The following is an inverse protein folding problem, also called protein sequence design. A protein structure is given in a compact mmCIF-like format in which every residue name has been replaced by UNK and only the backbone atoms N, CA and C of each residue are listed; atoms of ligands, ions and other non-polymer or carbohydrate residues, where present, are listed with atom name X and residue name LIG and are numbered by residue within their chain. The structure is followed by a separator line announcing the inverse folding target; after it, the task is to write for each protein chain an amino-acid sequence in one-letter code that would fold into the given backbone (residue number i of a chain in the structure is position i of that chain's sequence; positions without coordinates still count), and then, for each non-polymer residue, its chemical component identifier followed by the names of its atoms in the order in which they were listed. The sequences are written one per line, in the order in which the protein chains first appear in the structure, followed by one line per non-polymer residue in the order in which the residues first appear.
data_IF_985207485329
#
_entry.id   IF_985207485329
#
_cell.length_a   1.000
_cell.length_b   1.000
_cell.length_c   1.000
_cell.angle_alpha   90.00
_cell.angle_beta   90.00
_cell.angle_gamma   90.00
#
_symmetry.space_group_name_H-M   'P 1'
#
loop_
_entity.id
_entity.type
_entity.pdbx_description
1 polymer ?
#
# COMPACT_ATOMS: atom_id res chain seq x y z
N UNK A 1 -2.85 19.77 -29.42
CA UNK A 1 -3.03 18.73 -30.46
C UNK A 1 -3.86 17.77 -30.57
N UNK A 2 -3.69 16.69 -29.45
CA UNK A 2 -5.34 15.80 -29.00
C UNK A 2 -6.44 16.60 -29.12
N UNK A 3 -6.66 17.43 -28.47
CA UNK A 3 -7.89 17.68 -28.36
C UNK A 3 -8.76 18.96 -30.26
N UNK A 4 -7.73 19.07 -30.79
CA UNK A 4 -8.03 19.89 -31.82
C UNK A 4 -8.45 19.15 -32.74
N UNK A 5 -7.77 17.55 -32.99
CA UNK A 5 -8.09 16.41 -33.79
C UNK A 5 -9.15 16.29 -33.45
N UNK A 6 -9.60 15.64 -32.36
CA UNK A 6 -11.20 15.19 -32.05
C UNK A 6 -12.13 16.24 -32.15
N UNK A 7 -11.96 17.43 -32.15
CA UNK A 7 -13.36 18.19 -32.31
C UNK A 7 -13.17 18.45 -34.03
N UNK A 8 -12.16 18.01 -35.11
CA UNK A 8 -12.15 18.48 -36.44
C UNK A 8 -12.68 16.96 -37.05
N UNK A 9 -12.60 16.00 -36.14
CA UNK A 9 -13.71 14.65 -36.16
C UNK A 9 -14.99 14.27 -35.40
N UNK A 10 -15.25 15.47 -34.74
CA UNK A 10 -16.86 15.12 -33.97
C UNK A 10 -16.70 14.10 -32.97
N UNK A 11 -15.42 14.12 -32.39
CA UNK A 11 -15.43 12.98 -31.64
C UNK A 11 -15.31 13.69 -29.57
N UNK A 12 -15.34 12.86 -29.41
CA UNK A 12 -15.47 13.41 -27.75
C UNK A 12 -14.37 13.27 -26.92
N UNK A 13 -14.07 14.76 -26.28
CA UNK A 13 -13.42 14.52 -25.98
C UNK A 13 -13.08 14.09 -24.29
N UNK A 14 -11.40 14.16 -24.29
CA UNK A 14 -10.94 13.65 -22.56
C UNK A 14 -11.55 14.30 -21.75
N UNK A 15 -12.17 13.63 -20.80
CA UNK A 15 -12.91 13.39 -19.64
C UNK A 15 -11.97 14.52 -18.33
N UNK A 16 -10.44 13.85 -18.37
CA UNK A 16 -9.91 14.16 -18.06
C UNK A 16 -8.43 13.75 -18.12
N UNK A 17 -7.71 14.55 -17.99
CA UNK A 17 -5.90 14.65 -18.90
C UNK A 17 -5.02 14.64 -17.22
N UNK A 18 -4.14 13.93 -17.44
CA UNK A 18 -3.09 13.66 -16.13
C UNK A 18 -1.57 13.13 -16.91
N UNK A 19 -0.97 14.54 -16.07
CA UNK A 19 0.29 14.14 -16.08
C UNK A 19 1.35 13.75 -15.50
N UNK A 20 1.93 12.91 -14.97
CA UNK A 20 2.71 12.57 -13.95
C UNK A 20 4.34 13.23 -14.13
N UNK A 21 4.33 13.32 -12.55
CA UNK A 21 5.87 13.95 -12.04
C UNK A 21 6.98 12.89 -13.00
N UNK A 22 8.19 13.33 -12.95
CA UNK A 22 9.25 12.54 -13.56
C UNK A 22 9.45 11.76 -12.54
N UNK A 23 10.03 10.77 -12.43
CA UNK A 23 11.19 9.54 -11.46
C UNK A 23 12.38 9.53 -12.07
N UNK A 24 13.31 9.86 -10.90
CA UNK A 24 14.26 11.11 -10.84
C UNK A 24 15.22 9.85 -10.52
N UNK A 25 16.42 9.54 -10.87
CA UNK A 25 17.40 8.17 -10.16
C UNK A 25 18.48 9.28 -9.86
N UNK A 26 18.63 9.04 -8.66
CA UNK A 26 19.86 9.16 -7.60
C UNK A 26 20.22 10.57 -7.84
N UNK A 27 18.77 11.71 -7.91
CA UNK A 27 19.48 13.17 -8.24
C UNK A 27 19.30 13.92 -9.66
N UNK A 28 19.46 12.31 -10.35
CA UNK A 28 20.17 12.75 -11.95
C UNK A 28 19.57 12.28 -13.08
N UNK A 29 19.42 12.68 -14.24
CA UNK A 29 18.83 12.44 -15.13
C UNK A 29 19.04 10.91 -15.74
N UNK A 30 17.95 9.90 -16.22
CA UNK A 30 18.43 8.84 -16.43
C UNK A 30 18.86 8.86 -17.72
N UNK A 31 20.16 8.45 -17.94
CA UNK A 31 20.66 8.02 -19.24
C UNK A 31 21.56 6.53 -19.47
N UNK A 32 21.46 6.14 -20.49
CA UNK A 32 21.56 5.31 -21.34
C UNK A 32 23.33 5.29 -21.69
N UNK A 33 23.98 6.27 -21.17
CA UNK A 33 25.49 7.02 -22.17
C UNK A 33 26.28 7.27 -20.12
N UNK A 34 25.36 7.25 -19.12
CA UNK A 34 26.14 7.70 -17.96
C UNK A 34 26.04 5.97 -16.95
N UNK A 35 25.15 4.99 -17.90
CA UNK A 35 25.35 3.44 -17.03
C UNK A 35 24.79 3.67 -15.91
N UNK A 36 23.78 4.61 -15.74
CA UNK A 36 22.87 4.98 -14.33
C UNK A 36 21.34 3.96 -14.76
N UNK A 37 21.07 3.85 -15.35
CA UNK A 37 19.77 3.45 -16.28
C UNK A 37 19.59 1.92 -16.07
N UNK A 38 18.58 1.42 -15.39
CA UNK A 38 18.86 0.01 -14.70
C UNK A 38 16.88 0.05 -15.48
N UNK A 39 16.69 -1.29 -16.20
CA UNK A 39 15.44 -1.48 -17.04
C UNK A 39 14.44 -2.11 -15.65
N UNK A 40 13.80 -1.02 -15.32
CA UNK A 40 12.67 -1.77 -14.20
C UNK A 40 12.14 -3.24 -13.88
N UNK A 41 12.54 -4.29 -14.78
CA UNK A 41 12.33 -5.59 -14.80
C UNK A 41 13.15 -5.98 -14.07
N UNK A 42 14.99 -5.54 -14.05
CA UNK A 42 15.87 -5.95 -13.25
C UNK A 42 15.56 -6.22 -11.85
N UNK A 43 14.91 -4.57 -11.09
CA UNK A 43 14.63 -4.50 -9.92
C UNK A 43 13.31 -5.48 -9.57
N UNK A 44 12.15 -5.99 -10.69
CA UNK A 44 10.94 -6.86 -10.67
C UNK A 44 11.52 -8.14 -10.19
N UNK A 45 12.53 -8.88 -10.88
CA UNK A 45 13.50 -10.09 -11.04
C UNK A 45 14.02 -10.16 -9.38
N UNK A 46 14.74 -8.78 -8.65
CA UNK A 46 15.42 -9.06 -7.47
C UNK A 46 14.46 -9.14 -6.71
N UNK A 47 12.92 -7.97 -6.39
CA UNK A 47 12.45 -7.54 -5.06
C UNK A 47 11.53 -7.57 -5.57
N UNK A 48 10.24 -8.62 -6.57
CA UNK A 48 9.03 -8.79 -6.85
C UNK A 48 8.44 -7.58 -7.59
N UNK A 49 7.54 -8.25 -8.13
CA UNK A 49 6.43 -7.31 -9.42
C UNK A 49 5.71 -5.87 -8.29
N UNK A 50 5.19 -7.23 -7.19
CA UNK A 50 4.58 -6.06 -6.07
C UNK A 50 5.39 -4.97 -5.53
N UNK A 51 6.57 -5.42 -4.86
CA UNK A 51 7.41 -4.31 -4.12
C UNK A 51 7.75 -3.25 -4.97
N UNK A 52 7.84 -3.85 -6.48
CA UNK A 52 8.16 -2.21 -7.17
C UNK A 52 7.06 -1.76 -7.83
N UNK A 53 6.02 -1.80 -7.76
CA UNK A 53 4.47 -1.40 -7.73
C UNK A 53 4.66 -0.39 -6.56
N UNK A 54 4.25 -0.54 -5.37
CA UNK A 54 4.21 -0.73 -4.56
C UNK A 54 4.87 0.81 -4.38
N UNK A 55 6.43 0.68 -4.30
CA UNK A 55 7.40 1.93 -4.21
C UNK A 55 6.81 2.66 -5.44
N UNK A 56 6.62 2.37 -6.78
CA UNK A 56 6.34 3.44 -7.73
C UNK A 56 5.13 4.11 -7.28
N UNK A 57 4.15 3.35 -6.61
CA UNK A 57 2.62 4.07 -6.49
C UNK A 57 2.97 4.75 -4.71
N UNK A 58 4.01 4.77 -4.34
CA UNK A 58 4.01 5.31 -2.47
C UNK A 58 4.71 6.52 -2.60
N UNK A 59 5.78 6.32 -3.82
CA UNK A 59 6.77 7.63 -3.21
C UNK A 59 6.75 8.80 -4.75
N UNK A 60 5.87 8.17 -5.87
CA UNK A 60 5.73 9.44 -6.63
C UNK A 60 4.59 10.22 -6.63
N UNK A 61 4.75 11.29 -5.82
CA UNK A 61 3.58 11.85 -5.48
C UNK A 61 2.82 12.44 -6.42
N UNK A 62 1.73 12.55 -6.55
CA UNK A 62 0.81 13.72 -7.34
C UNK A 62 1.18 15.16 -7.99
N UNK A 63 1.87 15.39 -9.12
CA UNK A 63 1.88 16.65 -9.49
C UNK A 63 3.38 17.31 -8.69
N UNK A 64 3.84 16.07 -8.44
CA UNK A 64 5.46 16.55 -8.44
C UNK A 64 6.45 16.10 -8.72
N UNK A 65 8.09 15.87 -8.85
CA UNK A 65 8.67 15.10 -9.33
C UNK A 65 9.03 14.29 -8.33
N UNK A 66 9.34 12.19 -8.44
CA UNK A 66 9.25 11.60 -7.62
C UNK A 66 10.91 11.05 -7.52
N UNK A 67 11.38 10.93 -6.33
CA UNK A 67 12.69 10.10 -6.41
C UNK A 67 12.76 8.54 -6.20
N UNK A 68 13.24 8.17 -7.08
CA UNK A 68 13.67 6.78 -6.91
C UNK A 68 15.39 6.39 -6.48
N UNK A 69 15.59 5.65 -5.53
CA UNK A 69 16.56 4.94 -4.81
C UNK A 69 16.44 3.54 -4.98
N UNK A 70 17.69 2.47 -5.24
CA UNK A 70 17.25 1.16 -4.70
C UNK A 70 17.18 0.98 -3.25
N UNK A 71 18.02 1.85 -2.49
CA UNK A 71 18.00 1.63 -1.02
C UNK A 71 16.31 2.10 -0.42
N UNK A 72 15.52 3.21 -1.20
CA UNK A 72 14.92 3.81 -0.84
C UNK A 72 13.56 2.56 -1.12
N UNK A 73 13.75 1.73 -2.12
CA UNK A 73 12.68 0.07 -2.46
C UNK A 73 12.67 -0.53 -1.50
N UNK A 74 14.20 -1.23 -1.14
CA UNK A 74 14.59 -1.87 0.05
C UNK A 74 13.74 -1.61 1.24
N UNK A 75 14.10 -0.31 1.51
CA UNK A 75 13.69 0.10 2.81
C UNK A 75 12.12 0.22 2.79
N UNK A 76 11.05 0.33 2.00
CA UNK A 76 10.14 0.38 1.73
C UNK A 76 9.45 -1.03 1.90
N UNK A 77 9.98 -1.73 1.34
CA UNK A 77 9.72 -3.13 0.40
C UNK A 77 9.97 -4.14 2.84
N UNK A 78 11.04 -3.49 3.23
CA UNK A 78 11.00 -4.21 4.23
C UNK A 78 10.61 -3.79 5.11
N UNK A 79 10.08 -1.90 5.65
CA UNK A 79 9.36 -1.95 6.64
C UNK A 79 7.97 -1.75 6.59
N UNK A 80 7.18 -1.49 4.96
CA UNK A 80 6.12 -1.39 5.04
C UNK A 80 5.14 -3.03 4.63
N UNK A 81 5.86 -3.63 3.20
CA UNK A 81 5.41 -4.72 3.20
C UNK A 81 5.87 -5.85 4.53
N UNK A 82 6.97 -5.99 4.65
CA UNK A 82 7.64 -6.96 5.13
C UNK A 82 6.89 -6.86 6.59
N UNK A 83 7.26 -6.04 7.44
CA UNK A 83 7.33 -5.64 9.36
C UNK A 83 5.85 -5.15 9.38
N UNK A 84 5.15 -4.44 8.75
CA UNK A 84 3.64 -3.86 8.83
C UNK A 84 2.60 -4.93 8.60
N UNK A 85 2.46 -5.14 7.14
CA UNK A 85 1.96 -6.58 6.56
C UNK A 85 1.97 -7.17 6.60
N UNK A 86 3.15 -8.25 6.32
CA UNK A 86 3.73 -9.58 6.14
C UNK A 86 3.76 -10.04 7.74
N UNK A 87 4.03 -8.79 8.75
CA UNK A 87 4.00 -9.74 10.00
C UNK A 87 2.58 -9.45 10.58
N UNK A 88 1.76 -9.01 9.91
CA UNK A 88 0.43 -8.95 10.54
C UNK A 88 -0.33 -10.26 9.93
N UNK A 89 -0.39 -10.35 8.30
CA UNK A 89 -0.59 -11.55 8.16
C UNK A 89 0.35 -12.67 8.75
N UNK A 90 0.98 -12.45 8.51
CA UNK A 90 1.80 -14.04 9.85
C UNK A 90 1.25 -14.37 10.97
N UNK A 91 1.23 -13.56 11.56
CA UNK A 91 0.52 -13.33 12.92
C UNK A 91 -0.56 -14.34 12.81
N UNK A 92 -1.65 -13.23 12.50
CA UNK A 92 -3.25 -13.34 12.62
C UNK A 92 -3.34 -15.11 11.75
N UNK A 93 -2.90 -15.32 10.83
CA UNK A 93 -2.70 -16.88 10.04
C UNK A 93 -2.24 -18.08 10.77
N UNK A 94 -0.91 -17.49 11.47
CA UNK A 94 -0.50 -18.31 12.95
C UNK A 94 -1.13 -18.50 13.78
N UNK A 95 -1.99 -17.91 14.35
CA UNK A 95 -2.74 -17.61 15.55
C UNK A 95 -3.88 -18.77 15.30
N UNK A 96 -4.87 -18.50 14.22
CA UNK A 96 -5.63 -19.03 13.24
C UNK A 96 -5.42 -20.14 13.35
N UNK A 97 -4.64 -21.14 13.31
CA UNK A 97 -4.18 -22.11 12.63
C UNK A 97 -3.79 -23.06 13.72
N UNK A 98 -2.92 -22.17 15.09
CA UNK A 98 -2.92 -22.50 15.85
C UNK A 98 -3.79 -23.42 16.97
N UNK A 99 -4.82 -22.21 17.47
CA UNK A 99 -5.88 -21.82 18.32
C UNK A 99 -7.03 -22.08 17.27
N UNK A 100 -7.42 -22.62 16.39
CA UNK A 100 -8.92 -22.56 15.92
C UNK A 100 -8.38 -23.51 14.98
N UNK A 101 -7.63 -24.53 14.75
CA UNK A 101 -7.59 -25.38 13.72
C UNK A 101 -8.05 -24.78 11.87
N UNK A 102 -7.43 -23.23 11.92
CA UNK A 102 -7.62 -22.64 10.97
C UNK A 102 -9.19 -22.05 10.44
N UNK A 103 -9.93 -22.46 10.98
CA UNK A 103 -11.69 -22.26 11.29
C UNK A 103 -11.68 -20.60 11.53
N UNK A 104 -12.50 -19.98 10.68
CA UNK A 104 -12.70 -18.50 11.71
C UNK A 104 -14.13 -18.68 11.87
N UNK A 105 -14.84 -18.26 12.83
CA UNK A 105 -16.00 -18.29 13.07
C UNK A 105 -15.99 -17.32 14.44
N UNK A 106 -17.53 -15.99 13.95
CA UNK A 106 -17.97 -15.34 14.63
C UNK A 106 -18.55 -15.56 16.23
N UNK A 107 -18.48 -15.36 17.31
CA UNK A 107 -19.03 -15.72 18.58
C UNK A 107 -20.04 -14.74 18.99
N UNK A 108 -19.78 -13.53 18.21
CA UNK A 108 -20.77 -12.46 18.72
C UNK A 108 -20.43 -11.81 19.58
N UNK A 109 -19.09 -11.95 20.14
CA UNK A 109 -18.19 -11.01 21.32
C UNK A 109 -17.39 -9.92 20.69
N UNK A 110 -18.16 -8.84 21.92
CA UNK A 110 -17.30 -7.59 21.07
C UNK A 110 -16.47 -6.76 22.26
N UNK A 111 -15.41 -6.19 23.05
CA UNK A 111 -15.08 -5.41 23.77
C UNK A 111 -14.86 -3.87 23.20
N UNK A 112 -14.59 -2.71 23.72
CA UNK A 112 -14.44 -1.61 24.11
C UNK A 112 -13.62 -1.15 22.76
N UNK A 113 -12.70 -1.88 22.95
CA UNK A 113 -11.17 -2.02 22.05
C UNK A 113 -11.82 -2.08 20.91
N UNK A 114 -12.02 -2.99 20.67
CA UNK A 114 -12.79 -3.89 19.64
C UNK A 114 -13.56 -2.64 18.09
N UNK A 115 -14.63 -1.51 19.10
CA UNK A 115 -15.31 -0.65 18.25
C UNK A 115 -14.81 0.24 17.40
N UNK A 116 -13.35 0.84 17.88
CA UNK A 116 -12.84 1.45 17.02
C UNK A 116 -12.14 1.06 15.70
N UNK A 117 -11.79 -0.41 16.31
CA UNK A 117 -10.69 -0.78 15.21
C UNK A 117 -11.67 -1.25 13.86
N UNK A 118 -13.13 -1.56 14.15
CA UNK A 118 -14.56 -1.96 13.33
C UNK A 118 -14.55 -1.06 12.51
N UNK A 119 -14.50 0.15 13.31
CA UNK A 119 -15.84 1.29 12.62
C UNK A 119 -13.63 1.90 11.56
N UNK A 120 -12.83 2.13 12.01
CA UNK A 120 -11.84 2.12 11.24
C UNK A 120 -12.08 1.71 10.00
N UNK A 121 -11.91 0.41 10.15
CA UNK A 121 -11.97 -0.74 9.09
C UNK A 121 -13.06 -0.62 8.00
N UNK A 122 -14.17 -0.06 8.37
CA UNK A 122 -15.33 0.15 7.80
C UNK A 122 -15.95 1.53 7.24
N UNK A 123 -14.87 2.29 7.19
CA UNK A 123 -14.49 3.95 7.04
C UNK A 123 -13.54 3.69 6.37
N UNK A 124 -12.33 3.30 6.00
CA UNK A 124 -11.65 3.20 5.20
C UNK A 124 -12.16 3.38 3.40
N UNK A 125 -12.56 2.57 3.32
CA UNK A 125 -12.87 2.49 1.74
C UNK A 125 -13.61 3.92 1.37
N UNK A 126 -14.23 5.00 1.95
CA UNK A 126 -14.12 6.41 1.95
C UNK A 126 -13.22 7.10 1.77
N UNK A 127 -12.62 6.73 2.47
CA UNK A 127 -11.13 7.67 2.64
C UNK A 127 -10.35 7.13 1.31
N UNK A 128 -10.08 6.06 0.87
CA UNK A 128 -9.00 5.96 0.00
C UNK A 128 -10.05 5.77 -1.26
N UNK A 129 -11.24 5.79 -1.25
CA UNK A 129 -11.94 6.24 -2.91
C UNK A 129 -11.38 7.73 -2.86
N UNK A 130 -11.71 8.78 -1.94
CA UNK A 130 -11.72 10.10 -1.75
C UNK A 130 -10.32 10.13 -2.91
N UNK A 131 -9.24 9.58 -1.88
CA UNK A 131 -7.95 9.96 -2.62
C UNK A 131 -7.78 9.59 -3.96
N UNK A 132 -8.27 8.35 -4.04
CA UNK A 132 -8.01 7.51 -5.96
C UNK A 132 -8.99 8.48 -6.60
N UNK A 133 -10.16 9.40 -6.60
CA UNK A 133 -10.99 10.61 -6.92
C UNK A 133 -9.88 11.31 -7.45
N UNK A 134 -9.34 11.75 -6.52
CA UNK A 134 -8.45 13.00 -7.28
C UNK A 134 -6.69 12.77 -7.42
N UNK A 135 -6.60 11.49 -7.73
CA UNK A 135 -5.53 10.85 -7.89
C UNK A 135 -4.51 10.38 -7.04
N UNK A 136 -4.99 11.27 -5.70
CA UNK A 136 -3.94 11.14 -4.29
C UNK A 136 -3.36 9.60 -4.11
N UNK A 137 -2.92 8.79 -4.75
CA UNK A 137 -2.41 7.55 -4.82
C UNK A 137 -1.40 7.03 -3.48
N UNK A 138 -0.59 7.93 -3.21
CA UNK A 138 0.08 7.65 -1.87
C UNK A 138 -0.59 7.96 -0.55
N UNK A 139 -1.61 8.59 -0.93
CA UNK A 139 -2.23 9.06 0.73
C UNK A 139 -3.32 8.14 0.91
N UNK A 140 -4.09 7.75 -0.29
CA UNK A 140 -4.96 5.95 -0.06
C UNK A 140 -3.96 4.96 0.32
N UNK A 141 -2.55 4.68 0.16
CA UNK A 141 -2.01 3.65 0.60
C UNK A 141 -1.49 3.54 1.51
N UNK A 142 -1.23 4.96 2.34
CA UNK A 142 -1.06 5.32 4.04
C UNK A 142 -1.94 5.45 4.48
N UNK A 143 -3.19 5.57 3.96
CA UNK A 143 -4.65 5.04 5.07
C UNK A 143 -4.64 3.82 5.20
N UNK A 144 -4.63 2.45 4.13
CA UNK A 144 -4.28 1.55 4.46
C UNK A 144 -3.34 0.72 5.43
N UNK A 145 -2.20 1.51 5.16
CA UNK A 145 -0.86 1.13 6.10
C UNK A 145 -1.61 1.49 7.46
N UNK A 146 -2.19 2.57 7.78
CA UNK A 146 -2.91 3.01 9.15
C UNK A 146 -3.52 2.14 9.96
N UNK A 147 -4.01 1.46 8.65
CA UNK A 147 -5.21 0.52 9.46
C UNK A 147 -4.61 -1.15 10.17
N UNK A 148 -3.19 -0.83 9.16
CA UNK A 148 -2.57 -2.50 9.38
C UNK A 148 -1.57 -2.30 10.45
N UNK A 149 -1.27 -0.83 10.76
CA UNK A 149 -0.58 -0.86 12.24
C UNK A 149 -1.15 -0.76 13.40
N UNK A 150 -2.53 -0.09 12.95
CA UNK A 150 -3.54 -0.05 13.96
C UNK A 150 -3.94 -1.77 14.01
N UNK A 151 -4.11 -2.43 13.43
CA UNK A 151 -4.33 -3.52 13.81
C UNK A 151 -3.12 -4.42 14.40
N UNK A 152 -2.24 -4.63 13.97
CA UNK A 152 -0.59 -4.96 14.51
C UNK A 152 -0.80 -4.13 16.52
N UNK A 153 -1.21 -3.19 16.76
CA UNK A 153 -1.19 -2.95 17.67
C UNK A 153 -2.45 -3.70 18.36
N UNK A 154 -3.33 -3.66 18.24
CA UNK A 154 -4.54 -4.33 18.74
C UNK A 154 -4.02 -5.37 19.09
N UNK A 155 -3.42 -6.49 17.99
CA UNK A 155 -3.02 -7.83 18.75
C UNK A 155 -1.90 -7.51 19.69
N UNK A 156 -1.67 -6.83 19.66
CA UNK A 156 0.09 -6.62 20.74
C UNK A 156 -0.75 -5.90 22.43
N UNK A 157 -2.33 -5.51 22.21
CA UNK A 157 -2.61 -5.14 23.21
C UNK A 157 -3.54 -6.38 23.74
N UNK A 158 -4.14 -7.02 22.78
CA UNK A 158 -5.18 -8.06 23.45
C UNK A 158 -4.48 -9.24 23.56
N UNK A 159 -3.09 -9.23 23.41
CA UNK A 159 -2.67 -10.53 23.69
C UNK A 159 -2.90 -11.75 23.44
N UNK A 160 -3.29 -12.23 22.53
CA UNK A 160 -4.21 -13.82 21.99
C UNK A 160 -3.64 -14.44 22.99
N UNK A 161 -1.91 -14.57 22.62
CA UNK A 161 -0.88 -15.54 22.74
C UNK A 161 -1.25 -16.00 24.71
N UNK A 162 -1.37 -14.97 25.68
CA UNK A 162 -1.81 -14.86 26.51
C UNK A 162 -3.57 -15.81 27.00
N UNK A 163 -4.34 -15.39 26.45
CA UNK A 163 -5.45 -15.85 26.27
C UNK A 163 -5.86 -17.10 25.99
N UNK A 164 -5.36 -17.25 25.09
CA UNK A 164 -5.50 -18.83 24.10
C UNK A 164 -4.94 -19.93 25.22
N UNK A 165 -4.47 -19.73 26.34
CA UNK A 165 -3.72 -20.55 27.50
C UNK A 165 -4.41 -20.56 28.87
N UNK A 166 -5.00 -19.38 29.07
CA UNK A 166 -6.08 -18.95 30.23
C UNK A 166 -7.54 -19.70 29.90
N UNK A 167 -7.25 -20.60 30.72
CA UNK A 167 -8.84 -22.47 30.45
C UNK A 167 -9.53 -21.93 31.46
N UNK A 168 -9.66 -20.23 31.76
CA UNK A 168 -10.54 -19.88 32.95
C UNK A 168 -11.84 -19.18 32.46
#
# INVERSE_FOLDING_TARGET
VWPIMLMALDLPLPKKVFGHGWLVIDGGKISKSLGNYKDPREYIDTYSVDAVRYFALREVPFGSDGSFSEDALINRTNGDLANILGNLVNRTIGMINKYFDGEVSNKGVSEKIDNNLIKEAESLYIKVENYMNKLEVPKALDSIFDLFRSLNKYIDETTPWILAKDDS
#
